data_IF_214245568933
#
_entry.id   IF_214245568933
#
_cell.length_a   1.000
_cell.length_b   1.000
_cell.length_c   1.000
_cell.angle_alpha   90.00
_cell.angle_beta   90.00
_cell.angle_gamma   90.00
#
_symmetry.space_group_name_H-M   'P 1'
#
loop_
_entity.id
_entity.type
_entity.pdbx_description
1 polymer ?
#
# COMPACT_ATOMS: atom_id res chain seq x y z
N UNK A 1 -16.10 4.70 12.73
CA UNK A 1 -16.06 3.38 12.77
C UNK A 1 -14.92 3.03 13.72
N UNK A 2 -15.45 2.27 14.70
CA UNK A 2 -14.37 2.15 16.13
C UNK A 2 -13.27 1.55 15.37
N UNK A 3 -11.34 1.70 15.93
CA UNK A 3 -10.30 0.83 15.36
C UNK A 3 -10.53 -0.57 14.90
N UNK A 4 -10.40 -1.29 13.88
CA UNK A 4 -10.48 -2.93 13.23
C UNK A 4 -9.68 -3.53 14.68
N UNK A 5 -10.10 -4.43 15.33
CA UNK A 5 -9.86 -5.50 16.40
C UNK A 5 -9.01 -6.65 15.91
N UNK A 6 -9.28 -7.09 14.52
CA UNK A 6 -9.09 -8.30 13.96
C UNK A 6 -7.48 -8.25 12.89
N UNK A 7 -7.15 -6.95 12.71
CA UNK A 7 -5.75 -6.30 12.31
C UNK A 7 -4.82 -5.82 13.36
N UNK A 8 -4.15 -6.44 13.48
CA UNK A 8 -2.67 -5.98 14.15
C UNK A 8 -1.31 -5.66 13.39
N UNK A 9 -0.99 -5.96 12.43
CA UNK A 9 0.05 -5.43 11.01
C UNK A 9 -0.65 -5.07 10.36
N UNK A 10 -0.25 -4.16 9.59
CA UNK A 10 -0.08 -3.05 8.25
C UNK A 10 0.87 -2.90 7.26
N UNK A 11 0.89 -3.45 6.15
CA UNK A 11 2.00 -3.42 5.17
C UNK A 11 1.38 -1.99 4.49
N UNK A 12 2.51 -0.82 4.60
CA UNK A 12 2.11 0.43 3.60
C UNK A 12 3.51 0.21 2.05
N UNK A 13 2.61 0.28 1.07
CA UNK A 13 3.68 0.67 -0.07
C UNK A 13 4.02 1.41 -0.24
N UNK A 14 5.26 2.19 -0.49
CA UNK A 14 5.48 3.63 -0.59
C UNK A 14 5.31 4.12 -2.15
N UNK A 15 5.78 4.92 -2.56
CA UNK A 15 5.84 5.62 -4.29
C UNK A 15 7.44 5.02 -5.12
N UNK A 16 8.52 4.98 -4.38
CA UNK A 16 9.61 4.57 -4.75
C UNK A 16 10.45 6.02 -5.09
N UNK A 17 11.18 6.24 -6.10
CA UNK A 17 11.56 7.11 -6.20
C UNK A 17 11.22 8.57 -7.20
N UNK A 18 11.34 9.78 -6.78
CA UNK A 18 11.00 10.80 -6.79
C UNK A 18 11.02 10.94 -8.42
N UNK A 19 9.27 10.93 -9.14
CA UNK A 19 9.87 11.24 -10.75
C UNK A 19 8.30 12.14 -11.31
N UNK A 20 8.57 13.19 -12.45
CA UNK A 20 7.61 13.81 -12.94
C UNK A 20 5.86 13.16 -13.22
N UNK A 21 5.30 13.82 -12.00
CA UNK A 21 4.20 13.31 -12.15
C UNK A 21 3.69 12.33 -10.97
N UNK A 22 4.56 11.83 -10.20
CA UNK A 22 4.61 11.37 -8.80
C UNK A 22 6.01 11.63 -7.75
N UNK A 23 5.55 12.51 -7.12
CA UNK A 23 6.92 12.90 -6.15
C UNK A 23 7.22 13.15 -4.62
N UNK A 24 6.94 14.43 -4.17
CA UNK A 24 6.94 14.12 -2.39
C UNK A 24 5.77 14.21 -2.22
N UNK A 25 5.04 14.21 -2.28
CA UNK A 25 3.34 14.04 -2.15
C UNK A 25 3.29 12.86 -1.07
N UNK A 26 3.65 11.76 -1.76
CA UNK A 26 3.63 10.09 -1.10
C UNK A 26 4.53 10.37 0.07
N UNK A 27 5.62 10.72 -0.04
CA UNK A 27 6.52 11.08 1.65
C UNK A 27 5.48 11.36 2.31
N UNK A 28 5.18 12.44 2.48
CA UNK A 28 4.40 13.43 2.97
C UNK A 28 3.16 12.15 3.27
N UNK A 29 2.23 11.49 2.27
CA UNK A 29 1.10 10.83 2.47
C UNK A 29 0.92 9.52 3.02
N UNK A 30 2.36 8.96 3.00
CA UNK A 30 2.96 7.66 3.35
C UNK A 30 3.74 8.09 4.74
N UNK A 31 3.81 9.29 5.33
CA UNK A 31 4.58 9.83 6.53
C UNK A 31 3.53 9.56 7.52
N UNK A 32 2.21 10.28 7.11
CA UNK A 32 1.29 10.59 8.05
C UNK A 32 0.53 9.28 8.05
N UNK A 33 0.61 8.28 7.25
CA UNK A 33 -0.31 6.88 7.65
C UNK A 33 0.97 6.26 8.33
N UNK A 34 2.23 6.24 8.07
CA UNK A 34 2.80 5.48 9.38
C UNK A 34 2.38 5.81 10.68
N UNK A 35 2.51 7.42 10.97
CA UNK A 35 1.96 8.10 12.32
C UNK A 35 0.80 7.41 12.62
N UNK A 36 -0.22 7.89 11.75
CA UNK A 36 -1.77 7.60 12.25
C UNK A 36 -1.76 5.74 12.80
N UNK A 37 -1.28 4.88 11.79
CA UNK A 37 -1.53 3.54 12.15
C UNK A 37 -0.44 3.29 13.50
N UNK A 38 0.45 3.48 13.77
CA UNK A 38 1.27 3.92 15.02
C UNK A 38 0.75 4.01 16.42
N UNK A 39 -0.10 5.80 15.80
CA UNK A 39 -1.06 5.40 16.78
C UNK A 39 -2.12 5.06 17.61
N UNK A 40 -2.37 4.36 16.44
CA UNK A 40 -3.28 3.47 16.52
C UNK A 40 -2.84 1.89 17.08
N UNK A 41 -1.55 1.92 17.94
CA UNK A 41 -1.56 0.46 18.00
C UNK A 41 -1.35 -0.48 16.71
N UNK A 42 -0.94 -0.33 15.84
CA UNK A 42 -0.74 -1.42 14.64
C UNK A 42 0.42 -1.71 14.53
N UNK A 43 1.26 -2.63 14.29
CA UNK A 43 2.21 -2.87 13.73
C UNK A 43 2.60 -2.70 12.12
N UNK A 44 3.38 -1.50 11.80
CA UNK A 44 3.51 -0.80 10.94
C UNK A 44 5.12 -1.68 9.69
N UNK A 45 4.38 -2.22 8.60
CA UNK A 45 5.32 -2.64 7.90
C UNK A 45 5.87 -1.54 6.81
N UNK A 46 6.77 -1.41 6.16
CA UNK A 46 6.98 -0.19 5.28
C UNK A 46 8.11 -0.61 4.29
N UNK A 47 7.58 -0.63 2.93
CA UNK A 47 8.40 -0.71 1.85
C UNK A 47 8.52 0.63 0.90
N UNK A 48 10.07 0.80 0.70
CA UNK A 48 9.84 2.12 0.13
C UNK A 48 11.47 2.11 -0.85
N UNK A 49 11.40 2.34 -1.86
CA UNK A 49 13.05 2.27 -2.06
C UNK A 49 13.42 3.33 -2.57
N UNK A 50 12.70 4.43 -1.81
CA UNK A 50 13.65 5.61 -2.05
C UNK A 50 14.19 5.87 -0.70
N UNK A 51 15.39 6.44 -0.32
CA UNK A 51 16.34 6.36 0.87
C UNK A 51 15.94 7.80 1.47
N UNK A 52 16.00 9.04 0.27
CA UNK A 52 15.94 9.99 0.88
C UNK A 52 13.82 10.15 1.27
N UNK A 53 13.39 9.66 2.05
CA UNK A 53 11.99 9.95 2.74
C UNK A 53 11.82 9.68 4.34
N UNK A 54 11.05 10.50 4.79
CA UNK A 54 10.91 10.84 6.36
C UNK A 54 10.00 9.45 6.64
N UNK A 55 9.24 9.15 5.84
CA UNK A 55 8.61 7.97 5.98
C UNK A 55 9.64 6.46 6.35
N UNK A 56 10.58 6.47 5.44
CA UNK A 56 11.52 5.46 5.65
C UNK A 56 12.72 5.51 6.57
N UNK A 57 12.16 6.49 7.50
CA UNK A 57 12.93 6.40 8.92
C UNK A 57 12.62 5.95 9.93
N UNK A 58 13.60 4.71 10.50
CA UNK A 58 13.72 3.71 11.06
C UNK A 58 12.42 3.60 12.42
N UNK A 59 12.24 5.31 12.91
CA UNK A 59 11.58 5.85 13.55
C UNK A 59 9.66 5.30 13.61
N UNK A 60 10.03 5.26 11.94
CA UNK A 60 8.40 5.82 11.21
C UNK A 60 7.46 4.67 11.68
N UNK A 61 8.35 3.38 11.21
CA UNK A 61 7.65 1.92 11.15
C UNK A 61 8.01 0.83 11.91
N UNK A 62 7.55 -0.32 12.49
CA UNK A 62 8.28 -1.27 13.11
C UNK A 62 9.03 -2.21 12.20
N UNK A 63 8.76 -1.72 10.94
CA UNK A 63 9.59 -2.84 9.95
C UNK A 63 9.63 -2.29 8.60
N UNK A 64 11.13 -1.66 8.69
CA UNK A 64 11.12 -0.35 7.09
C UNK A 64 11.83 -1.04 6.06
N UNK A 65 11.82 -1.21 4.92
CA UNK A 65 12.23 -2.06 3.97
C UNK A 65 13.06 -0.74 3.05
N UNK A 66 13.85 -0.27 3.08
CA UNK A 66 14.44 0.38 1.45
C UNK A 66 14.90 -0.42 0.30
N UNK A 67 13.72 -1.12 -0.18
CA UNK A 67 14.31 -2.39 -1.34
C UNK A 67 13.23 -2.01 -2.60
N UNK A 68 13.63 -2.38 -3.60
CA UNK A 68 12.79 -2.15 -5.14
C UNK A 68 11.16 -2.84 -4.67
N UNK A 69 10.46 -1.90 -5.11
CA UNK A 69 8.96 -1.99 -5.12
C UNK A 69 8.58 -2.76 -6.43
N UNK A 70 9.06 -3.92 -6.38
CA UNK A 70 8.40 -5.03 -7.12
C UNK A 70 7.65 -5.92 -7.00
N UNK A 71 6.16 -6.48 -7.49
CA UNK A 71 5.76 -7.79 -6.50
C UNK A 71 6.72 -9.13 -5.88
N UNK A 72 7.72 -9.52 -6.65
CA UNK A 72 8.25 -10.10 -6.06
C UNK A 72 9.12 -10.14 -5.06
N UNK A 73 9.55 -9.01 -4.98
CA UNK A 73 10.25 -8.64 -3.54
C UNK A 73 9.25 -7.97 -2.55
N UNK A 74 8.08 -7.88 -3.12
CA UNK A 74 7.10 -7.30 -1.85
C UNK A 74 6.67 -8.54 -1.45
N UNK A 75 6.34 -9.70 -2.42
CA UNK A 75 5.69 -10.72 -1.66
C UNK A 75 6.70 -11.92 -0.83
N UNK A 76 7.92 -11.60 -0.79
CA UNK A 76 8.62 -12.08 -0.01
C UNK A 76 9.15 -11.14 1.07
N UNK A 77 8.82 -10.08 1.25
CA UNK A 77 8.51 -9.10 2.31
C UNK A 77 7.05 -9.76 3.23
N UNK A 78 6.54 -9.94 2.30
CA UNK A 78 4.82 -10.58 3.03
C UNK A 78 5.54 -11.74 3.65
N UNK A 79 5.53 -12.78 2.82
CA UNK A 79 6.15 -14.07 3.49
C UNK A 79 6.90 -14.08 4.79
N UNK A 80 7.80 -13.01 5.00
CA UNK A 80 8.86 -12.55 6.18
C UNK A 80 7.87 -12.46 6.90
N UNK A 81 6.78 -11.11 6.41
CA UNK A 81 6.38 -10.54 7.84
C UNK A 81 5.04 -10.87 7.84
N UNK A 82 4.19 -11.86 7.62
CA UNK A 82 3.07 -11.89 7.02
C UNK A 82 1.99 -11.23 7.89
N UNK A 83 1.65 -9.91 7.00
CA UNK A 83 1.09 -8.62 7.59
C UNK A 83 -0.40 -9.15 7.46
N UNK A 84 -1.44 -8.53 8.01
CA UNK A 84 -2.66 -8.88 7.98
C UNK A 84 -3.10 -8.52 6.79
N UNK A 85 -2.53 -6.44 6.72
CA UNK A 85 -3.21 -6.44 5.78
C UNK A 85 -2.28 -5.70 4.54
N UNK A 86 -2.67 -4.76 3.43
CA UNK A 86 -1.80 -3.63 2.80
C UNK A 86 -3.22 -2.58 2.49
N UNK A 87 -2.31 -1.79 2.83
CA UNK A 87 -2.66 -0.46 2.64
C UNK A 87 -1.61 -0.05 0.67
N UNK A 88 -2.40 -0.13 -0.19
CA UNK A 88 -2.00 0.25 -1.35
C UNK A 88 -1.98 1.94 -1.98
N UNK A 89 -2.53 2.67 -1.02
CA UNK A 89 -3.40 4.26 -1.41
C UNK A 89 -2.62 5.38 -0.96
N UNK A 90 -1.38 5.03 -0.58
CA UNK A 90 -0.44 6.34 -0.36
C UNK A 90 1.15 6.31 -0.95
N UNK A 91 0.64 5.32 -1.76
CA UNK A 91 2.43 5.19 -2.58
C UNK A 91 1.95 5.55 -4.51
N UNK A 92 1.03 6.46 -4.94
CA UNK A 92 0.77 6.69 -5.65
C UNK A 92 0.55 5.43 -7.24
N UNK A 93 0.58 5.80 -7.91
CA UNK A 93 0.88 4.63 -9.38
C UNK A 93 0.96 3.44 -9.03
N UNK A 94 2.63 3.83 -8.23
CA UNK A 94 3.87 2.77 -7.95
C UNK A 94 2.73 1.49 -7.29
N UNK A 95 2.28 1.73 -5.78
CA UNK A 95 1.52 1.01 -4.66
C UNK A 95 0.19 0.62 -5.39
N UNK A 96 -0.65 1.23 -6.14
CA UNK A 96 -1.48 0.26 -6.63
C UNK A 96 -1.23 -0.53 -8.08
N UNK A 97 -0.19 -0.24 -9.03
CA UNK A 97 -0.02 -0.82 -9.73
C UNK A 97 0.56 -2.44 -8.88
N UNK A 98 1.81 -1.99 -7.82
CA UNK A 98 2.42 -3.26 -7.04
C UNK A 98 0.97 -4.12 -6.59
N UNK A 99 0.19 -3.65 -5.97
CA UNK A 99 -0.97 -4.31 -5.35
C UNK A 99 -1.85 -5.35 -6.16
N UNK A 100 -2.10 -4.93 -7.15
CA UNK A 100 -2.83 -5.36 -8.16
C UNK A 100 -1.89 -6.34 -8.91
N UNK A 101 -0.64 -6.38 -9.11
CA UNK A 101 0.42 -7.52 -9.67
C UNK A 101 0.34 -8.31 -8.39
N UNK A 102 0.28 -8.37 -6.69
CA UNK A 102 0.15 -9.36 -6.06
C UNK A 102 -0.94 -9.82 -5.97
N UNK A 103 -1.97 -9.27 -6.22
CA UNK A 103 -3.64 -10.01 -6.13
C UNK A 103 -3.54 -11.00 -7.50
N UNK A 104 -3.39 -10.15 -8.52
CA UNK A 104 -3.58 -11.34 -9.41
C UNK A 104 -2.64 -12.12 -9.55
N UNK A 105 -0.90 -12.29 -8.75
CA UNK A 105 -0.03 -13.81 -8.83
C UNK A 105 -0.84 -14.26 -7.40
N UNK A 106 -1.73 -13.86 -7.37
CA UNK A 106 -2.63 -14.45 -5.94
C UNK A 106 -1.88 -14.92 -4.70
N UNK A 107 -0.86 -13.94 -4.65
CA UNK A 107 0.17 -13.95 -3.55
C UNK A 107 -0.66 -13.03 -1.68
N UNK A 108 -1.55 -12.49 -2.34
CA UNK A 108 -2.62 -11.79 -1.04
C UNK A 108 -3.30 -12.88 -0.55
N UNK A 109 -3.94 -13.53 -0.99
CA UNK A 109 -4.88 -14.58 -1.27
C UNK A 109 -4.16 -15.95 -0.32
N UNK A 110 -2.97 -16.38 -0.84
CA UNK A 110 -2.19 -17.54 -0.10
C UNK A 110 -1.45 -16.91 1.05
N UNK A 111 -1.20 -15.91 1.22
CA UNK A 111 -0.49 -15.57 2.70
C UNK A 111 -2.09 -15.03 3.65
N UNK A 112 -3.36 -14.75 3.20
CA UNK A 112 -4.25 -14.21 4.22
C UNK A 112 -4.28 -12.74 4.05
N UNK A 113 -4.07 -12.10 3.25
CA UNK A 113 -3.43 -10.19 3.36
C UNK A 113 -5.00 -9.76 3.27
N UNK A 114 -5.08 -9.35 3.76
CA UNK A 114 -6.83 -8.54 3.78
C UNK A 114 -5.81 -6.92 2.80
N UNK A 115 -6.29 -6.02 1.93
CA UNK A 115 -6.52 -5.18 0.70
C UNK A 115 -7.68 -4.23 1.70
N UNK A 116 -6.93 -2.98 2.67
CA UNK A 116 -7.56 -2.01 2.79
C UNK A 116 -7.06 -0.76 2.52
N UNK A 117 -8.54 0.18 2.83
CA UNK A 117 -8.11 1.42 1.92
C UNK A 117 -9.10 1.54 0.66
N UNK A 118 -8.52 0.66 -0.55
CA UNK A 118 -9.29 0.56 -1.29
C UNK A 118 -9.73 -1.12 -1.71
N UNK A 119 -10.36 -1.70 -1.80
CA UNK A 119 -10.84 -3.03 -3.01
C UNK A 119 -10.06 -3.13 -4.18
N UNK A 120 -9.79 -4.23 -4.40
CA UNK A 120 -9.40 -4.80 -5.72
C UNK A 120 -10.74 -4.35 -6.64
N UNK A 121 -11.20 -4.41 -6.64
CA UNK A 121 -12.35 -4.25 -7.88
C UNK A 121 -12.77 -2.61 -7.85
N UNK A 122 -12.54 -1.84 -6.54
CA UNK A 122 -12.62 -0.52 -6.64
C UNK A 122 -11.54 0.55 -7.20
N UNK A 123 -10.15 -0.48 -7.30
CA UNK A 123 -9.11 0.21 -7.84
C UNK A 123 -9.19 0.08 -9.18
N UNK A 124 -9.48 -1.12 -9.75
CA UNK A 124 -9.76 -1.78 -11.35
C UNK A 124 -10.93 -0.72 -11.65
N UNK A 125 -11.92 -0.62 -11.29
CA UNK A 125 -13.19 0.00 -11.52
C UNK A 125 -12.77 1.44 -11.79
N UNK A 126 -11.64 2.27 -10.74
CA UNK A 126 -11.43 4.01 -10.91
C UNK A 126 -10.09 3.69 -12.24
N UNK A 127 -9.32 2.30 -12.42
CA UNK A 127 -7.85 2.82 -12.87
C UNK A 127 -8.53 2.56 -14.78
N UNK A 128 -9.49 1.69 -14.91
CA UNK A 128 -9.72 0.71 -16.12
C UNK A 128 -10.94 1.90 -16.62
N UNK A 129 -10.57 2.69 -17.42
CA UNK A 129 -11.51 4.07 -18.56
C UNK A 129 -12.30 3.48 -18.64
N UNK A 130 -12.76 2.20 -19.30
CA UNK A 130 -13.45 1.78 -19.81
C UNK A 130 -15.15 1.15 -18.76
N UNK A 131 -14.44 0.75 -17.40
CA UNK A 131 -15.28 0.23 -16.39
C UNK A 131 -15.34 1.87 -15.75
N UNK A 132 -14.57 3.07 -15.39
CA UNK A 132 -14.98 3.93 -15.06
C UNK A 132 -15.85 4.58 -15.79
N UNK A 133 -16.02 5.15 -16.93
CA UNK A 133 -16.95 5.22 -17.83
C UNK A 133 -18.08 4.55 -17.85
N UNK A 134 -18.27 3.30 -18.04
CA UNK A 134 -19.42 2.62 -16.84
C UNK A 134 -20.29 3.02 -16.29
N UNK A 135 -19.45 2.99 -15.09
CA UNK A 135 -19.37 3.45 -13.54
C UNK A 135 -20.49 4.86 -13.44
N UNK A 136 -19.46 5.91 -14.48
CA UNK A 136 -20.12 7.09 -14.00
C UNK A 136 -21.86 6.99 -15.05
N UNK A 137 -21.85 6.30 -16.72
CA UNK A 137 -23.12 5.86 -16.97
C UNK A 137 -24.53 5.47 -16.03
N UNK A 138 -23.67 4.34 -15.23
CA UNK A 138 -24.84 4.15 -14.17
C UNK A 138 -25.71 5.07 -13.48
N UNK A 139 -24.72 6.24 -12.99
CA UNK A 139 -24.90 7.00 -11.73
C UNK A 139 -25.95 8.09 -12.59
N UNK A 140 -25.90 8.66 -13.82
CA UNK A 140 -25.86 9.76 -15.19
C UNK A 140 -25.17 10.54 -15.11
#
# INVERSE_FOLDING_TARGET
MPKRTDLKSILIIGAGPIVIGQACEFDYSGAQACKALREEGYRVILVNSNPATIMTDPEMADATYIEPITWQMVAKIIEKEKPDAILPTMGGQTALNCALDLAKHGVLEKHGVEMIGASREAIDKAEDREKFKQAMNSIG
#
